data_IF_735837395021
#
_entry.id   IF_735837395021
#
_cell.length_a   1.000
_cell.length_b   1.000
_cell.length_c   1.000
_cell.angle_alpha   90.00
_cell.angle_beta   90.00
_cell.angle_gamma   90.00
#
_symmetry.space_group_name_H-M   'P 1'
#
loop_
_entity.id
_entity.type
_entity.pdbx_description
1 polymer ?
#
# COMPACT_ATOMS: atom_id res chain seq x y z
N UNK A 1 -37.60 -11.29 -7.24
CA UNK A 1 -37.16 -10.11 -9.05
C UNK A 1 -36.36 -8.77 -8.04
N UNK A 2 -35.28 -9.55 -8.13
CA UNK A 2 -34.46 -8.07 -7.48
C UNK A 2 -33.98 -6.97 -8.59
N UNK A 3 -34.48 -5.89 -8.46
CA UNK A 3 -34.42 -5.01 -9.31
C UNK A 3 -32.94 -4.85 -10.09
N UNK A 4 -32.60 -5.04 -11.46
CA UNK A 4 -31.24 -5.12 -11.81
C UNK A 4 -30.99 -3.60 -11.79
N UNK A 5 -30.07 -2.70 -11.23
CA UNK A 5 -29.58 -1.59 -11.15
C UNK A 5 -28.99 -1.42 -12.64
N UNK A 6 -29.40 0.42 -12.94
CA UNK A 6 -29.09 0.43 -14.15
C UNK A 6 -28.05 0.36 -15.18
N UNK A 7 -26.85 -0.79 -16.01
CA UNK A 7 -25.79 -0.46 -16.72
C UNK A 7 -25.88 1.08 -17.07
N UNK A 8 -25.07 2.01 -16.86
CA UNK A 8 -25.34 2.97 -17.61
C UNK A 8 -24.79 4.11 -17.17
N UNK A 9 -23.30 4.17 -16.95
CA UNK A 9 -22.05 4.80 -17.30
C UNK A 9 -21.06 4.35 -16.98
N UNK A 10 -20.27 4.24 -17.83
CA UNK A 10 -18.73 3.82 -17.87
C UNK A 10 -17.93 4.12 -16.34
N UNK A 11 -17.43 3.48 -15.57
CA UNK A 11 -17.28 4.04 -14.22
C UNK A 11 -16.08 4.76 -14.47
N UNK A 12 -15.38 5.84 -14.05
CA UNK A 12 -14.49 6.65 -13.99
C UNK A 12 -13.04 5.62 -14.05
N UNK A 13 -12.12 5.79 -14.66
CA UNK A 13 -10.93 4.27 -14.74
C UNK A 13 -10.06 4.87 -13.63
N UNK A 14 -10.05 4.02 -12.53
CA UNK A 14 -9.32 4.12 -11.73
C UNK A 14 -8.31 3.34 -11.80
N UNK A 15 -7.22 3.74 -10.82
CA UNK A 15 -6.23 2.72 -10.39
C UNK A 15 -6.18 3.07 -9.01
N UNK A 16 -5.64 1.55 -8.57
CA UNK A 16 -4.98 1.04 -7.15
C UNK A 16 -3.89 1.57 -6.94
N UNK A 17 -3.41 2.57 -5.87
CA UNK A 17 -2.36 2.58 -5.42
C UNK A 17 -2.11 0.92 -4.50
N UNK A 18 -1.12 0.61 -4.89
CA UNK A 18 -1.27 -1.17 -4.23
C UNK A 18 0.08 -1.48 -3.72
N UNK A 19 0.16 -1.65 -2.27
CA UNK A 19 1.18 -2.14 -1.55
C UNK A 19 1.28 -3.38 -1.10
N UNK A 20 0.51 -4.21 -1.43
CA UNK A 20 0.18 -5.79 -1.11
C UNK A 20 -0.72 -5.73 0.78
N UNK A 21 -0.66 -4.25 1.05
CA UNK A 21 -0.82 -4.39 2.63
C UNK A 21 -2.32 -4.38 2.91
N UNK A 22 -2.88 -4.81 4.30
CA UNK A 22 -4.27 -4.90 4.57
C UNK A 22 -5.61 -3.52 3.77
N UNK A 23 -4.68 -2.47 4.10
CA UNK A 23 -5.56 -0.71 3.65
C UNK A 23 -5.48 -0.60 1.94
N UNK A 24 -4.62 -1.25 1.17
CA UNK A 24 -4.52 -1.38 -0.21
C UNK A 24 -5.57 -2.28 -0.85
N UNK A 25 -5.51 -3.73 -0.02
CA UNK A 25 -6.32 -4.79 -0.13
C UNK A 25 -7.79 -4.12 -0.05
N UNK A 26 -8.08 -3.72 1.00
CA UNK A 26 -9.62 -3.29 1.66
C UNK A 26 -9.74 -1.90 0.78
N UNK A 27 -9.49 -0.99 0.11
CA UNK A 27 -9.75 -0.19 -1.00
C UNK A 27 -10.11 -1.15 -2.27
N UNK A 28 -9.36 -2.10 -2.63
CA UNK A 28 -9.57 -2.99 -3.51
C UNK A 28 -10.93 -3.76 -3.60
N UNK A 29 -11.39 -4.29 -2.20
CA UNK A 29 -12.55 -5.25 -1.84
C UNK A 29 -13.83 -4.14 -1.95
N UNK A 30 -13.30 -3.12 -1.10
CA UNK A 30 -14.49 -2.08 -1.38
C UNK A 30 -14.98 -1.50 -2.41
N UNK A 31 -13.79 -1.54 -3.50
CA UNK A 31 -14.79 -1.31 -5.14
C UNK A 31 -15.05 -2.43 -5.99
N UNK A 32 -14.33 -3.61 -5.40
CA UNK A 32 -14.79 -4.23 -6.54
C UNK A 32 -16.26 -5.20 -5.79
N UNK A 33 -16.25 -5.02 -4.63
CA UNK A 33 -17.52 -6.22 -4.08
C UNK A 33 -18.09 -5.28 -2.50
N UNK A 34 -18.56 -4.04 -2.59
CA UNK A 34 -19.23 -3.44 -1.22
C UNK A 34 -20.56 -4.38 -0.70
N UNK A 35 -20.72 -4.98 -1.23
CA UNK A 35 -22.41 -5.63 -1.00
C UNK A 35 -21.75 -6.78 0.16
N UNK A 36 -20.58 -7.25 0.01
CA UNK A 36 -20.00 -8.26 1.35
C UNK A 36 -19.52 -7.31 2.07
N UNK A 37 -19.16 -5.94 2.33
CA UNK A 37 -19.25 -5.33 3.87
C UNK A 37 -20.49 -4.75 4.09
N UNK A 38 -21.42 -4.36 3.31
CA UNK A 38 -22.63 -3.77 3.68
C UNK A 38 -24.19 -5.31 4.18
N UNK A 39 -23.27 -5.97 3.81
CA UNK A 39 -24.22 -7.37 4.36
C UNK A 39 -24.37 -7.97 5.41
N UNK A 40 -22.31 -7.74 5.95
CA UNK A 40 -21.93 -8.43 7.06
C UNK A 40 -21.96 -7.69 8.28
N UNK A 41 -21.01 -6.36 8.40
CA UNK A 41 -21.36 -5.46 8.86
C UNK A 41 -22.65 -5.30 9.95
N UNK A 42 -23.20 -5.32 10.84
CA UNK A 42 -24.21 -5.88 11.85
C UNK A 42 -23.92 -4.44 12.58
N UNK A 43 -23.29 -3.40 12.93
CA UNK A 43 -23.47 -2.20 13.56
C UNK A 43 -23.80 -1.25 13.07
N UNK A 44 -24.77 -0.15 13.60
CA UNK A 44 -25.67 0.77 12.61
C UNK A 44 -24.87 1.76 11.84
N UNK A 45 -23.72 2.26 13.32
CA UNK A 45 -22.79 3.49 12.95
C UNK A 45 -21.47 2.91 11.85
N UNK A 46 -21.28 1.97 11.93
CA UNK A 46 -20.19 1.48 11.17
C UNK A 46 -21.50 1.29 9.65
N UNK A 47 -22.05 0.81 9.62
CA UNK A 47 -22.60 0.86 8.13
C UNK A 47 -23.13 2.06 7.68
N UNK A 48 -23.32 3.21 8.61
CA UNK A 48 -23.04 4.30 8.09
C UNK A 48 -22.32 5.00 7.40
N UNK A 49 -21.00 4.91 8.29
CA UNK A 49 -19.92 5.48 7.97
C UNK A 49 -19.20 4.69 6.55
N UNK A 50 -19.60 3.06 6.15
CA UNK A 50 -19.21 2.54 5.46
C UNK A 50 -19.93 3.14 4.30
N UNK A 51 -20.98 3.32 3.94
CA UNK A 51 -21.72 3.83 3.34
C UNK A 51 -21.26 5.11 2.50
N UNK A 52 -20.83 6.10 3.40
CA UNK A 52 -19.72 7.36 3.41
C UNK A 52 -19.09 6.92 2.15
N UNK A 53 -18.29 6.25 2.79
CA UNK A 53 -16.98 5.35 2.45
C UNK A 53 -16.66 5.17 0.70
N UNK A 54 -18.27 4.41 0.98
CA UNK A 54 -18.64 3.92 -0.91
C UNK A 54 -18.75 4.56 -1.76
N UNK A 55 -19.82 5.73 -1.28
CA UNK A 55 -20.32 7.13 -1.73
C UNK A 55 -19.22 7.59 -2.49
N UNK A 56 -17.66 7.80 -2.04
CA UNK A 56 -16.46 7.86 -2.67
C UNK A 56 -16.04 7.36 -3.61
N UNK A 57 -16.59 6.05 -4.20
CA UNK A 57 -15.86 5.52 -4.55
C UNK A 57 -17.19 4.50 -5.68
N UNK A 58 -18.57 4.93 -5.18
CA UNK A 58 -19.24 3.99 -6.55
C UNK A 58 -19.83 4.51 -7.59
N UNK A 59 -18.79 5.87 -8.21
CA UNK A 59 -18.53 5.61 -9.94
C UNK A 59 -17.30 5.51 -10.24
N UNK A 60 -16.39 4.85 -9.68
CA UNK A 60 -15.36 3.96 -9.90
C UNK A 60 -14.97 2.61 -10.40
N UNK A 61 -14.22 2.26 -11.60
CA UNK A 61 -14.19 0.98 -11.94
C UNK A 61 -12.78 0.91 -12.12
N UNK A 62 -12.21 -0.37 -10.98
CA UNK A 62 -10.79 -0.48 -11.00
C UNK A 62 -10.46 -1.27 -12.00
N UNK A 63 -9.42 -0.49 -13.18
CA UNK A 63 -8.54 -0.70 -13.58
C UNK A 63 -6.81 -1.56 -13.91
N UNK A 64 -6.81 -0.91 -13.39
CA UNK A 64 -5.23 -1.56 -13.28
C UNK A 64 -4.61 -0.97 -11.32
N UNK A 65 -3.70 -2.25 -10.79
CA UNK A 65 -2.83 -1.79 -9.63
C UNK A 65 -1.65 -0.81 -10.26
N UNK A 66 -1.21 0.42 -9.27
CA UNK A 66 0.01 0.94 -9.10
C UNK A 66 0.75 0.89 -8.04
N UNK A 67 1.48 0.67 -8.06
CA UNK A 67 3.20 0.92 -6.68
C UNK A 67 3.87 1.61 -7.35
N UNK A 68 4.44 2.19 -6.76
CA UNK A 68 5.27 3.31 -6.58
C UNK A 68 6.50 2.60 -5.85
N UNK A 69 7.77 2.39 -6.99
CA UNK A 69 8.56 2.32 -6.08
C UNK A 69 10.19 2.98 -6.00
N UNK A 70 11.06 2.90 -5.34
CA UNK A 70 12.28 3.96 -5.29
C UNK A 70 13.45 3.42 -6.83
N UNK A 71 13.81 4.60 -7.76
CA UNK A 71 14.10 4.52 -8.84
C UNK A 71 15.58 3.26 -8.47
N UNK A 72 16.31 2.89 -9.44
CA UNK A 72 17.62 2.05 -9.23
C UNK A 72 18.12 1.17 -8.26
N UNK A 73 16.91 1.14 -7.02
CA UNK A 73 17.23 0.05 -6.23
C UNK A 73 18.02 0.44 -4.70
N UNK A 74 18.46 1.72 -5.15
CA UNK A 74 19.32 2.28 -4.46
C UNK A 74 18.94 2.25 -2.78
N UNK A 75 17.55 2.54 -3.02
CA UNK A 75 16.70 3.25 -1.86
C UNK A 75 15.59 1.80 -1.34
N UNK A 76 15.41 1.23 0.18
CA UNK A 76 14.59 0.33 0.60
C UNK A 76 13.06 0.58 -0.11
N UNK A 77 12.72 -0.45 -0.44
CA UNK A 77 11.46 -0.60 -0.83
C UNK A 77 10.03 -0.14 0.65
N UNK A 78 9.60 0.26 1.13
CA UNK A 78 9.29 0.52 2.47
C UNK A 78 8.18 -0.17 2.49
N UNK A 79 7.94 -0.95 1.97
CA UNK A 79 6.36 -1.93 1.85
C UNK A 79 6.75 -3.68 1.85
N UNK A 80 5.59 -4.53 1.49
CA UNK A 80 5.88 -5.77 1.23
C UNK A 80 6.68 -6.06 -0.14
N UNK A 81 7.44 -6.74 -0.20
CA UNK A 81 8.20 -7.29 -1.00
C UNK A 81 7.61 -7.17 -2.69
N UNK A 82 8.14 -6.19 -3.64
CA UNK A 82 7.65 -6.16 -4.70
C UNK A 82 7.05 -7.42 -5.39
N UNK A 83 8.13 -8.89 -5.41
CA UNK A 83 7.37 -10.00 -5.62
C UNK A 83 6.56 -10.47 -5.10
N UNK A 84 5.52 -10.14 -3.75
CA UNK A 84 4.78 -10.81 -3.34
C UNK A 84 3.62 -9.98 -3.92
N UNK A 85 3.48 -8.11 -4.09
CA UNK A 85 2.77 -7.33 -4.41
C UNK A 85 2.28 -7.95 -5.63
N UNK A 86 3.62 -8.17 -6.83
CA UNK A 86 3.37 -8.69 -8.25
C UNK A 86 2.48 -10.25 -8.37
N UNK A 87 2.58 -10.96 -6.97
CA UNK A 87 2.21 -12.36 -6.99
C UNK A 87 0.50 -12.11 -6.46
N UNK A 88 0.06 -10.76 -5.69
CA UNK A 88 -1.10 -10.99 -5.19
C UNK A 88 -1.67 -10.10 -6.57
N UNK A 89 -1.41 -9.59 -7.45
CA UNK A 89 -1.73 -8.61 -8.20
C UNK A 89 -2.11 -9.34 -9.40
N UNK A 90 -1.31 -10.67 -9.78
CA UNK A 90 -1.19 -11.73 -10.50
C UNK A 90 -2.86 -12.48 -10.09
N UNK A 91 -2.85 -12.95 -8.66
CA UNK A 91 -3.65 -13.40 -8.40
C UNK A 91 -4.99 -12.67 -8.21
N UNK A 92 -5.20 -11.53 -8.41
CA UNK A 92 -6.65 -10.62 -8.48
C UNK A 92 -7.20 -10.75 -9.79
N UNK A 93 -5.99 -11.20 -11.10
CA UNK A 93 -6.10 -11.17 -12.42
C UNK A 93 -6.36 -9.36 -12.41
N UNK A 94 -5.68 -8.53 -11.92
CA UNK A 94 -5.47 -7.05 -12.30
C UNK A 94 -4.51 -7.05 -13.07
N UNK A 95 -4.23 -6.19 -14.09
CA UNK A 95 -2.87 -5.44 -14.80
C UNK A 95 -1.93 -4.25 -13.17
N UNK A 96 -0.90 -4.49 -13.32
CA UNK A 96 0.29 -4.04 -12.65
C UNK A 96 1.22 -3.36 -12.90
N UNK A 97 1.20 -1.91 -12.39
CA UNK A 97 1.92 -0.77 -13.23
C UNK A 97 3.03 -0.83 -12.22
N UNK A 98 4.56 -1.06 -12.06
CA UNK A 98 5.55 -0.57 -11.14
C UNK A 98 5.90 0.61 -11.98
N UNK A 99 5.82 1.56 -11.07
CA UNK A 99 6.35 3.04 -11.75
C UNK A 99 7.70 3.22 -10.55
N UNK A 100 8.73 3.54 -11.39
CA UNK A 100 9.54 4.33 -10.57
C UNK A 100 9.67 5.58 -10.05
N UNK A 101 10.28 6.02 -8.62
CA UNK A 101 10.08 7.31 -8.33
C UNK A 101 11.53 7.69 -7.83
N UNK A 102 12.34 8.70 -8.77
CA UNK A 102 13.49 9.14 -8.31
C UNK A 102 13.38 10.52 -7.41
N UNK A 103 14.52 10.56 -6.64
CA UNK A 103 14.43 11.69 -5.64
C UNK A 103 14.86 12.78 -6.45
N UNK A 104 15.49 12.93 -7.74
CA UNK A 104 15.91 14.29 -8.09
C UNK A 104 14.63 14.51 -9.42
N UNK A 105 14.22 15.72 -9.59
CA UNK A 105 14.44 16.86 -8.67
C UNK A 105 13.81 16.43 -7.40
N UNK A 106 12.83 15.95 -6.97
CA UNK A 106 12.10 15.84 -5.80
C UNK A 106 11.79 14.64 -6.29
N UNK A 107 11.39 13.54 -5.20
CA UNK A 107 10.01 12.28 -4.74
C UNK A 107 8.84 12.77 -5.56
N UNK A 108 8.44 14.00 -4.97
CA UNK A 108 7.21 15.16 -5.38
C UNK A 108 6.78 15.06 -7.11
N UNK A 109 8.02 15.20 -7.89
CA UNK A 109 8.04 15.66 -9.22
C UNK A 109 8.15 14.40 -9.99
N UNK A 110 8.77 13.43 -9.14
CA UNK A 110 8.47 11.92 -9.72
C UNK A 110 6.79 11.30 -9.36
N UNK A 111 6.34 11.78 -8.82
CA UNK A 111 5.10 11.06 -8.16
C UNK A 111 4.26 11.92 -8.93
N UNK A 112 4.04 12.93 -9.45
CA UNK A 112 3.39 13.92 -10.60
C UNK A 112 3.45 13.63 -11.53
N UNK A 113 4.88 13.62 -12.47
CA UNK A 113 4.97 12.68 -13.60
C UNK A 113 4.15 11.30 -13.81
N UNK A 114 4.62 10.31 -12.71
CA UNK A 114 4.42 9.17 -13.08
C UNK A 114 2.38 9.32 -12.76
N UNK A 115 1.97 9.91 -11.90
CA UNK A 115 0.51 10.50 -12.01
C UNK A 115 -0.01 10.68 -13.66
N UNK A 116 0.70 11.79 -13.90
CA UNK A 116 0.09 12.09 -15.17
C UNK A 116 0.24 10.94 -16.56
N UNK A 117 1.05 10.38 -16.33
CA UNK A 117 1.36 9.25 -17.22
C UNK A 117 0.24 8.43 -16.98
N UNK A 118 -0.08 7.83 -15.62
CA UNK A 118 -1.50 7.31 -15.60
C UNK A 118 -2.77 8.03 -16.29
N UNK A 119 -2.76 8.70 -16.33
CA UNK A 119 -3.89 9.49 -17.18
C UNK A 119 -3.72 9.64 -18.50
N UNK A 120 -2.28 9.83 -19.10
CA UNK A 120 -1.66 9.80 -20.58
C UNK A 120 -2.14 8.17 -21.53
N UNK A 121 -1.39 7.33 -20.33
CA UNK A 121 -0.94 5.92 -21.48
C UNK A 121 -1.90 4.91 -21.12
N UNK A 122 -2.81 5.39 -19.58
CA UNK A 122 -3.97 4.39 -19.20
C UNK A 122 -5.18 5.05 -19.58
N UNK A 123 -5.16 6.44 -19.64
CA UNK A 123 -6.52 6.87 -19.34
C UNK A 123 -6.88 6.72 -17.95
N UNK A 124 -6.41 7.05 -17.28
CA UNK A 124 -6.80 6.91 -15.61
C UNK A 124 -7.09 7.98 -14.89
N UNK A 125 -8.38 8.40 -14.73
CA UNK A 125 -9.16 9.60 -14.10
C UNK A 125 -9.24 9.91 -12.64
N UNK A 126 -8.93 8.79 -12.29
CA UNK A 126 -8.81 8.92 -10.13
C UNK A 126 -7.90 7.82 -10.00
N UNK A 127 -7.08 8.32 -8.74
CA UNK A 127 -6.33 7.17 -7.95
C UNK A 127 -7.08 6.73 -6.60
N UNK A 128 -7.37 5.64 -6.53
CA UNK A 128 -7.56 5.35 -5.13
C UNK A 128 -6.55 5.09 -4.16
N UNK A 129 -6.07 5.30 -2.76
CA UNK A 129 -5.38 5.25 -1.93
C UNK A 129 -5.91 4.20 -1.01
N UNK A 130 -5.05 3.90 -0.02
CA UNK A 130 -5.13 3.26 0.94
C UNK A 130 -4.94 3.88 2.06
N UNK A 131 -4.57 5.14 2.52
CA UNK A 131 -4.48 6.10 3.32
C UNK A 131 -5.57 6.23 4.49
N UNK A 132 -5.09 6.53 5.80
CA UNK A 132 -6.57 6.00 6.21
C UNK A 132 -5.98 7.38 7.66
N UNK A 133 -4.48 8.06 7.84
CA UNK A 133 -4.13 9.24 8.06
C UNK A 133 -3.11 10.43 7.11
N UNK A 134 -2.72 11.35 7.61
CA UNK A 134 -1.74 12.41 7.03
C UNK A 134 -0.40 11.67 7.90
N UNK A 135 0.54 11.20 7.43
CA UNK A 135 1.41 10.75 7.69
C UNK A 135 3.12 11.54 6.80
N UNK A 136 2.29 12.11 5.98
CA UNK A 136 3.53 13.09 4.94
C UNK A 136 3.13 14.37 4.64
N UNK A 137 2.49 15.06 5.23
CA UNK A 137 2.00 16.82 5.18
C UNK A 137 1.34 16.75 4.09
N UNK A 138 0.34 15.60 3.82
CA UNK A 138 -0.76 15.80 2.65
C UNK A 138 0.22 15.39 1.12
N UNK A 139 1.18 14.57 1.65
CA UNK A 139 1.87 13.91 0.06
C UNK A 139 0.85 13.69 -1.23
N UNK A 140 -0.04 12.91 -0.89
CA UNK A 140 -0.50 11.96 -2.14
C UNK A 140 -1.35 13.29 -2.64
N UNK A 141 -2.15 14.37 -1.83
CA UNK A 141 -2.63 15.41 -2.45
C UNK A 141 -1.90 16.61 -3.21
N UNK A 142 -0.69 16.31 -2.69
CA UNK A 142 -0.27 17.29 -3.78
C UNK A 142 0.35 16.36 -4.63
N UNK A 143 0.85 15.28 -4.78
CA UNK A 143 1.32 14.43 -6.15
C UNK A 143 0.29 14.34 -6.81
N UNK A 144 -1.08 14.24 -6.51
CA UNK A 144 -1.72 14.15 -7.48
C UNK A 144 -2.31 15.73 -8.31
N UNK A 145 -2.29 16.99 -7.23
CA UNK A 145 -3.12 18.21 -7.54
C UNK A 145 -2.38 18.49 -9.08
N UNK A 146 -2.98 18.83 -10.29
CA UNK A 146 -2.42 19.13 -11.18
C UNK A 146 -2.53 18.49 -12.55
N UNK A 147 -2.39 16.79 -11.61
CA UNK A 147 -2.21 15.86 -13.02
C UNK A 147 -3.36 15.30 -13.87
N UNK A 148 -4.52 15.77 -13.64
CA UNK A 148 -6.19 15.50 -13.94
C UNK A 148 -6.72 14.50 -13.62
N UNK A 149 -5.91 13.66 -12.12
CA UNK A 149 -6.16 12.59 -12.06
C UNK A 149 -6.41 12.59 -10.19
N UNK A 150 -8.04 12.39 -10.35
CA UNK A 150 -8.41 12.63 -8.90
C UNK A 150 -8.23 12.08 -7.60
N UNK A 151 -7.41 12.37 -6.83
CA UNK A 151 -7.31 11.37 -5.72
C UNK A 151 -8.38 11.30 -5.11
N UNK A 152 -8.50 9.51 -4.17
CA UNK A 152 -9.90 9.15 -3.72
C UNK A 152 -9.02 8.57 -2.26
N UNK A 153 -9.14 9.02 -1.16
CA UNK A 153 -9.12 8.05 0.20
C UNK A 153 -9.95 7.29 0.66
N UNK A 154 -11.06 6.05 0.38
CA UNK A 154 -11.61 5.77 0.92
C UNK A 154 -11.31 5.86 2.57
N UNK A 155 -10.49 4.92 3.12
CA UNK A 155 -10.14 4.31 3.84
C UNK A 155 -10.15 5.65 5.16
N UNK A 156 -10.23 7.21 4.41
CA UNK A 156 -9.21 8.31 5.55
C UNK A 156 -9.95 8.19 6.60
N UNK A 157 -9.67 8.52 7.65
CA UNK A 157 -10.46 8.77 9.32
C UNK A 157 -11.15 7.15 8.99
N UNK A 158 -10.90 6.32 8.85
CA UNK A 158 -11.35 5.17 9.54
C UNK A 158 -11.21 5.04 10.46
N UNK A 159 -12.36 3.66 11.11
CA UNK A 159 -12.38 3.68 13.02
C UNK A 159 -11.58 2.08 12.92
N UNK A 160 -10.61 2.09 13.78
CA UNK A 160 -9.55 1.03 13.45
C UNK A 160 -10.08 -0.15 13.77
N UNK A 161 -10.74 -0.65 14.30
CA UNK A 161 -11.90 -1.66 14.79
C UNK A 161 -13.15 -1.98 13.29
N UNK A 162 -13.47 -1.36 12.89
CA UNK A 162 -14.26 -1.01 11.42
C UNK A 162 -12.93 -1.94 10.21
N UNK A 163 -12.01 -1.24 10.56
CA UNK A 163 -10.86 -1.36 9.00
C UNK A 163 -10.77 -3.14 9.70
N UNK A 164 -10.37 -3.31 11.09
CA UNK A 164 -10.44 -4.76 11.24
C UNK A 164 -11.34 -5.64 10.80
N UNK A 165 -12.22 -5.53 10.94
CA UNK A 165 -13.70 -5.79 10.71
C UNK A 165 -13.62 -6.20 9.18
N UNK A 166 -13.56 -4.88 8.27
CA UNK A 166 -13.56 -5.39 6.56
C UNK A 166 -12.76 -6.54 6.37
N UNK A 167 -11.58 -6.02 7.16
CA UNK A 167 -10.41 -7.21 6.83
C UNK A 167 -11.19 -9.18 7.12
N UNK A 168 -11.60 -9.10 7.73
CA UNK A 168 -12.14 -10.12 8.47
C UNK A 168 -13.51 -10.34 7.48
N UNK A 169 -14.44 -9.46 7.10
CA UNK A 169 -15.50 -9.78 6.23
C UNK A 169 -15.04 -10.20 4.68
N UNK A 170 -13.91 -9.81 4.07
CA UNK A 170 -13.44 -10.09 2.69
C UNK A 170 -12.58 -11.39 3.23
N UNK A 171 -12.95 -11.86 4.14
CA UNK A 171 -11.85 -13.52 3.92
C UNK A 171 -10.87 -13.60 4.22
N UNK A 172 -9.94 -11.84 4.02
CA UNK A 172 -8.44 -12.24 4.35
C UNK A 172 -7.98 -12.37 5.39
N UNK A 173 -6.86 -13.34 5.11
CA UNK A 173 -6.10 -13.71 5.97
C UNK A 173 -4.58 -12.66 6.67
N UNK A 174 -4.67 -11.49 6.83
CA UNK A 174 -3.41 -10.80 7.18
C UNK A 174 -2.01 -11.44 7.94
N UNK A 175 -0.90 -11.14 7.12
CA UNK A 175 0.29 -11.97 7.65
C UNK A 175 1.15 -10.52 8.38
N UNK A 176 1.48 -10.49 9.71
CA UNK A 176 2.02 -9.79 10.70
C UNK A 176 3.44 -10.02 9.59
N UNK A 177 4.00 -9.00 8.79
CA UNK A 177 5.36 -8.76 7.80
C UNK A 177 6.40 -8.31 8.73
N UNK A 178 5.65 -7.09 9.18
CA UNK A 178 7.11 -6.32 10.24
C UNK A 178 6.39 -5.33 11.21
N UNK A 179 7.23 -5.60 12.12
CA UNK A 179 6.65 -4.86 13.38
C UNK A 179 7.69 -4.02 14.09
N UNK A 180 7.21 -2.55 14.43
CA UNK A 180 8.27 -2.08 15.51
C UNK A 180 8.36 -2.32 16.75
N UNK A 181 9.42 -3.09 17.22
CA UNK A 181 9.15 -3.65 18.21
C UNK A 181 9.41 -2.41 19.18
N UNK A 182 9.73 -1.48 19.28
CA UNK A 182 9.65 -0.57 20.25
C UNK A 182 8.36 0.04 20.54
N UNK A 183 7.20 0.60 19.55
CA UNK A 183 5.95 0.31 19.70
C UNK A 183 4.84 -0.44 20.12
N UNK A 184 5.38 -1.68 19.77
CA UNK A 184 4.56 -3.00 20.14
C UNK A 184 4.84 -3.30 21.61
N UNK A 185 5.81 -3.11 22.27
CA UNK A 185 6.00 -3.13 23.50
C UNK A 185 5.69 -2.63 25.16
N UNK A 186 5.16 -1.49 24.16
CA UNK A 186 4.41 -0.53 24.66
C UNK A 186 3.15 -0.30 24.95
N UNK A 187 2.72 -1.12 23.98
CA UNK A 187 1.26 -1.64 24.07
C UNK A 187 0.73 -3.14 24.82
N UNK A 188 2.17 -3.56 24.52
CA UNK A 188 1.79 -5.03 25.39
C UNK A 188 1.78 -4.67 27.08
N UNK A 189 2.22 -3.70 27.85
CA UNK A 189 1.85 -3.28 29.06
C UNK A 189 0.93 -2.53 29.51
N UNK A 190 0.16 -2.52 28.39
CA UNK A 190 -1.44 -2.26 28.60
C UNK A 190 -2.09 -3.61 28.85
N UNK A 191 -2.98 -4.14 29.88
CA UNK A 191 -3.77 -5.15 29.74
C UNK A 191 -4.52 -5.72 28.99
N UNK A 192 -4.20 -6.84 28.29
CA UNK A 192 -4.93 -7.45 27.19
C UNK A 192 -6.24 -7.49 27.37
N UNK A 193 -6.39 -6.68 26.02
CA UNK A 193 -8.08 -7.18 25.62
C UNK A 193 -8.64 -8.69 26.20
N UNK A 194 -9.53 -9.11 26.45
CA UNK A 194 -10.56 -10.43 26.15
C UNK A 194 -10.20 -10.78 25.25
N UNK A 195 -9.58 -12.28 24.25
CA UNK A 195 -9.39 -12.38 23.71
C UNK A 195 -10.34 -13.14 22.40
N UNK A 196 -10.02 -12.35 21.09
CA UNK A 196 -10.13 -13.14 19.77
C UNK A 196 -8.68 -13.61 19.14
N UNK A 197 -8.71 -14.81 18.95
CA UNK A 197 -7.70 -15.22 18.57
C UNK A 197 -6.56 -14.98 17.79
N UNK A 198 -5.68 -14.03 17.33
CA UNK A 198 -4.53 -13.55 16.56
C UNK A 198 -3.84 -15.23 16.17
N UNK A 199 -3.94 -16.18 15.35
CA UNK A 199 -3.33 -16.91 15.34
C UNK A 199 -1.89 -16.22 14.74
N UNK A 200 -0.71 -16.67 15.16
CA UNK A 200 0.44 -16.55 14.63
C UNK A 200 0.84 -17.56 14.27
N UNK A 201 1.11 -17.98 12.55
CA UNK A 201 1.31 -18.90 12.05
C UNK A 201 3.03 -18.89 12.22
N UNK A 202 3.35 -19.97 12.72
CA UNK A 202 4.75 -20.33 12.39
C UNK A 202 5.28 -20.12 11.27
N UNK A 203 6.31 -19.29 10.87
CA UNK A 203 6.74 -19.07 9.33
C UNK A 203 8.82 -20.40 9.15
N UNK A 204 7.51 -21.52 8.53
CA UNK A 204 9.10 -22.74 8.46
C UNK A 204 10.16 -21.66 7.95
N UNK A 205 11.48 -22.11 8.17
CA UNK A 205 12.37 -21.83 7.57
C UNK A 205 13.01 -23.14 6.71
N UNK A 206 13.59 -22.10 5.39
CA UNK A 206 13.84 -23.13 4.37
C UNK A 206 15.35 -22.30 3.86
N UNK A 207 16.10 -22.66 4.88
CA UNK A 207 17.79 -22.83 4.38
C UNK A 207 17.98 -23.43 2.62
N UNK A 208 19.13 -23.20 1.86
CA UNK A 208 19.97 -22.53 1.80
C UNK A 208 20.84 -22.46 0.76
N UNK A 209 21.31 -21.46 -0.32
CA UNK A 209 22.51 -21.79 -0.92
C UNK A 209 23.71 -20.72 -1.12
N UNK A 210 24.63 -21.46 -1.05
CA UNK A 210 26.09 -20.78 -0.44
C UNK A 210 26.45 -19.88 -2.13
N UNK A 211 27.65 -18.40 -1.89
CA UNK A 211 28.65 -18.43 -2.74
C UNK A 211 29.26 -17.90 -2.16
N UNK A 212 30.53 -18.19 -2.38
CA UNK A 212 31.82 -18.41 -1.81
C UNK A 212 32.18 -16.60 -2.17
N UNK A 213 33.26 -16.12 -0.65
CA UNK A 213 34.04 -14.89 -1.28
C UNK A 213 35.00 -14.86 -1.50
N UNK A 214 35.45 -13.81 -2.80
CA UNK A 214 36.43 -13.71 -2.92
C UNK A 214 36.60 -12.24 -2.87
N UNK A 215 37.99 -11.62 -1.76
CA UNK A 215 38.65 -10.69 -1.19
C UNK A 215 39.53 -10.12 -2.05
N UNK A 216 39.73 -8.62 -3.14
CA UNK A 216 41.13 -7.66 -2.46
C UNK A 216 40.49 -5.91 -2.88
N UNK A 217 41.48 -5.56 -1.39
CA UNK A 217 41.98 -4.49 -1.37
C UNK A 217 42.52 -3.81 -2.52
N UNK A 218 42.69 -2.39 -2.58
CA UNK A 218 42.69 -1.05 -1.48
C UNK A 218 42.83 -0.12 -2.35
N UNK A 219 42.77 1.21 -2.15
CA UNK A 219 43.73 2.27 -2.04
C UNK A 219 42.72 3.72 -1.94
N UNK A 220 43.88 4.32 -1.38
CA UNK A 220 43.24 6.06 -0.89
C UNK A 220 44.13 6.77 -1.29
N UNK A 221 43.03 8.12 -1.36
CA UNK A 221 43.48 9.12 -2.06
C UNK A 221 42.40 10.68 -1.41
N UNK A 222 43.21 11.45 -0.40
CA UNK A 222 43.27 12.77 0.32
C UNK A 222 42.53 13.43 -0.83
N UNK A 223 41.86 14.73 -0.29
CA UNK A 223 41.23 16.22 -1.61
C UNK A 223 40.63 16.48 -0.36
N UNK A 224 41.14 17.76 0.76
CA UNK A 224 40.17 18.31 1.05
C UNK A 224 39.68 19.82 -0.16
N UNK A 225 38.28 19.91 -0.28
CA UNK A 225 37.77 21.21 -0.60
C UNK A 225 36.43 21.40 0.02
N UNK A 226 36.45 22.85 0.76
CA UNK A 226 35.52 23.25 1.68
C UNK A 226 33.99 24.16 0.77
N UNK A 227 32.79 23.87 1.35
CA UNK A 227 31.70 24.40 0.80
C UNK A 227 31.03 23.85 1.55
N UNK A 228 29.89 24.86 2.23
CA UNK A 228 29.04 24.56 3.35
C UNK A 228 27.44 24.08 2.72
N UNK A 229 27.16 23.35 3.36
CA UNK A 229 26.25 22.23 2.76
C UNK A 229 24.71 22.18 4.34
N UNK A 230 23.91 22.73 4.12
CA UNK A 230 23.02 23.08 5.06
C UNK A 230 22.50 21.60 5.57
N UNK A 231 22.57 21.37 6.57
CA UNK A 231 22.39 20.20 7.38
C UNK A 231 20.31 19.39 7.36
N UNK A 232 20.32 18.30 6.49
CA UNK A 232 19.32 17.46 7.12
C UNK A 232 19.64 16.79 7.60
N UNK A 233 19.69 16.17 8.59
CA UNK A 233 20.06 14.75 9.55
C UNK A 233 19.41 13.89 9.10
N UNK A 234 20.15 12.25 7.92
CA UNK A 234 19.98 11.61 7.42
C UNK A 234 20.49 10.62 9.09
N UNK A 235 20.01 10.35 9.71
CA UNK A 235 19.86 8.90 10.70
C UNK A 235 19.82 8.02 10.13
N UNK A 236 20.94 7.32 9.95
CA UNK A 236 21.15 6.02 9.30
C UNK A 236 20.24 4.93 10.11
N UNK A 237 20.02 4.13 9.44
CA UNK A 237 19.66 3.15 10.06
C UNK A 237 19.60 1.85 9.08
N UNK A 238 20.82 0.86 8.62
CA UNK A 238 21.05 -0.41 7.82
C UNK A 238 19.66 -1.25 7.96
N UNK A 239 18.07 -1.02 7.33
CA UNK A 239 17.75 -2.86 7.44
C UNK A 239 18.09 -3.63 6.75
N UNK A 240 18.63 -4.48 6.84
CA UNK A 240 18.54 -5.80 5.58
C UNK A 240 18.10 -6.68 6.69
N UNK A 241 16.81 -6.83 6.08
CA UNK A 241 16.44 -8.09 6.13
C UNK A 241 15.01 -8.44 5.23
N UNK A 242 15.77 -10.09 4.33
CA UNK A 242 14.30 -10.13 3.35
C UNK A 242 13.16 -10.62 3.37
N UNK A 243 12.49 -10.03 3.14
CA UNK A 243 10.47 -10.51 3.17
C UNK A 243 10.57 -11.87 2.40
N UNK A 244 9.86 -12.87 3.59
CA UNK A 244 9.29 -14.29 2.78
C UNK A 244 7.90 -14.14 1.90
N UNK A 245 7.36 -14.26 0.83
CA UNK A 245 6.45 -14.16 0.28
C UNK A 245 6.04 -15.50 0.64
N UNK A 246 4.18 -15.49 0.40
CA UNK A 246 3.59 -16.54 0.02
C UNK A 246 2.18 -16.27 -0.53
N UNK A 247 1.10 -17.51 -1.09
CA UNK A 247 0.03 -17.47 -2.04
C UNK A 247 -0.82 -17.39 -1.25
N UNK A 248 -2.16 -16.96 -1.66
CA UNK A 248 -3.00 -17.36 -1.99
C UNK A 248 -4.06 -18.34 -2.45
N UNK A 249 -4.76 -19.07 -2.16
CA UNK A 249 -5.77 -19.60 -3.14
C UNK A 249 -6.85 -18.95 -3.89
N UNK A 250 -6.71 -19.24 -4.94
CA UNK A 250 -7.87 -18.77 -5.60
C UNK A 250 -9.33 -18.66 -5.13
N UNK A 251 -10.09 -18.14 -5.54
CA UNK A 251 -11.30 -18.06 -5.21
C UNK A 251 -12.14 -19.15 -6.82
#
# INVERSE_FOLDING_TARGET
MAAALPRGSSGRKTAVSFTGGKDSMTVLHLMRAPGIALEAIDDASWREDLRERLAKVAHCEVALLVTFVPAGGKQSFKAHPLAVVQLQARALGLPHLVMEVESAPTFLDSYISNIHRLREEYGITALATGDILDVCSSFMPRAAAGTGVELIAPLWGIERRLLLELVWVYGMNPLITCVNITKFTEAAAVKPPTASAVRVAEAGVVAEAEVVDAETEAAAGAGKATGEQQEAAAAGSTWGQKPVALVGRGL
#
